data_IF_633205101968
#
_entry.id   IF_633205101968
#
_cell.length_a   1.000
_cell.length_b   1.000
_cell.length_c   1.000
_cell.angle_alpha   90.00
_cell.angle_beta   90.00
_cell.angle_gamma   90.00
#
_symmetry.space_group_name_H-M   'P 1'
#
loop_
_entity.id
_entity.type
_entity.pdbx_description
1 polymer ?
#
# COMPACT_ATOMS: atom_id res chain seq x y z
N UNK A 1 -4.91 -14.83 32.30
CA UNK A 1 -4.54 -16.26 30.98
C UNK A 1 -4.85 -16.10 29.77
N UNK A 2 -4.41 -14.90 29.03
CA UNK A 2 -4.70 -14.96 27.93
C UNK A 2 -2.91 -15.39 26.70
N UNK A 3 -3.02 -15.90 26.10
CA UNK A 3 -1.61 -16.41 25.48
C UNK A 3 -1.46 -15.53 24.15
N UNK A 4 -0.68 -14.58 24.39
CA UNK A 4 -0.03 -13.81 23.55
C UNK A 4 0.90 -14.29 22.79
N UNK A 5 0.94 -14.94 21.32
CA UNK A 5 2.01 -15.24 20.40
C UNK A 5 2.73 -14.39 20.12
N UNK A 6 4.41 -14.62 19.69
CA UNK A 6 4.62 -13.86 19.34
C UNK A 6 4.75 -13.42 18.00
N UNK A 7 4.68 -12.53 17.32
CA UNK A 7 4.09 -12.38 16.16
C UNK A 7 5.54 -12.53 14.85
N UNK A 8 5.73 -13.65 14.24
CA UNK A 8 7.09 -13.52 13.57
C UNK A 8 6.55 -13.35 12.19
N UNK A 9 7.73 -12.68 11.83
CA UNK A 9 7.90 -12.66 10.40
C UNK A 9 8.01 -13.64 9.49
N UNK A 10 7.81 -13.92 8.22
CA UNK A 10 7.98 -14.23 6.72
C UNK A 10 7.26 -15.79 6.41
N UNK A 11 5.76 -15.96 5.49
CA UNK A 11 6.42 -16.89 3.99
C UNK A 11 4.85 -17.83 4.06
N UNK A 12 4.30 -17.62 2.78
CA UNK A 12 4.04 -18.07 1.53
C UNK A 12 2.82 -19.44 1.46
N UNK A 13 1.99 -18.97 0.58
CA UNK A 13 1.92 -19.86 -0.42
C UNK A 13 0.58 -21.29 -0.29
N UNK A 14 0.14 -21.42 -1.18
CA UNK A 14 -0.47 -22.53 -2.10
C UNK A 14 -2.22 -22.43 -1.95
N UNK A 15 -2.78 -22.47 -3.73
CA UNK A 15 -3.17 -23.11 -4.67
C UNK A 15 -4.13 -24.10 -4.67
N UNK A 16 -5.22 -23.63 -5.58
CA UNK A 16 -5.91 -24.64 -6.85
C UNK A 16 -7.18 -24.84 -6.82
N UNK A 17 -7.88 -24.33 -7.84
CA UNK A 17 -8.49 -24.75 -8.62
C UNK A 17 -9.92 -26.20 -8.93
N UNK A 18 -10.73 -25.32 -9.78
CA UNK A 18 -11.66 -26.35 -10.65
C UNK A 18 -12.95 -26.65 -9.78
N UNK A 19 -14.65 -27.21 -10.32
CA UNK A 19 -15.18 -26.51 -11.90
C UNK A 19 -16.37 -27.16 -12.21
N UNK A 20 -16.77 -26.79 -13.37
CA UNK A 20 -17.60 -27.46 -14.21
C UNK A 20 -19.72 -27.25 -13.73
N UNK A 21 -20.23 -26.32 -14.57
CA UNK A 21 -20.81 -26.70 -15.20
C UNK A 21 -22.52 -27.55 -15.14
N UNK A 22 -23.59 -27.13 -15.48
CA UNK A 22 -24.77 -27.26 -15.96
C UNK A 22 -25.98 -26.59 -16.26
N UNK A 23 -26.64 -26.76 -18.05
CA UNK A 23 -28.37 -26.20 -18.50
C UNK A 23 -28.67 -27.49 -18.13
N UNK A 24 -30.32 -27.42 -18.95
CA UNK A 24 -30.99 -26.32 -19.53
C UNK A 24 -32.56 -26.84 -19.06
N UNK A 25 -33.67 -25.96 -18.77
CA UNK A 25 -34.84 -26.24 -19.36
C UNK A 25 -35.95 -25.13 -20.54
N UNK A 26 -36.12 -24.95 -21.57
CA UNK A 26 -36.93 -25.33 -22.56
C UNK A 26 -38.79 -24.17 -22.16
N UNK A 27 -39.10 -23.94 -23.48
CA UNK A 27 -40.12 -23.81 -24.12
C UNK A 27 -41.26 -22.90 -23.77
N UNK A 28 -41.70 -21.94 -25.18
CA UNK A 28 -43.05 -20.86 -25.36
C UNK A 28 -42.88 -21.01 -26.35
N UNK A 29 -44.00 -21.40 -27.48
CA UNK A 29 -44.32 -21.30 -28.51
C UNK A 29 -45.38 -20.51 -28.34
N UNK A 30 -45.80 -19.35 -29.64
CA UNK A 30 -46.53 -18.83 -30.01
C UNK A 30 -46.82 -17.60 -30.79
N UNK A 31 -47.58 -17.60 -31.85
CA UNK A 31 -48.04 -16.28 -32.60
C UNK A 31 -47.27 -15.94 -34.05
N UNK A 32 -47.90 -16.23 -35.04
CA UNK A 32 -47.91 -15.87 -35.98
C UNK A 32 -48.62 -14.70 -36.46
N UNK A 33 -48.54 -13.86 -37.13
CA UNK A 33 -49.45 -13.29 -38.21
C UNK A 33 -48.68 -12.37 -38.86
N UNK A 34 -48.78 -12.34 -40.69
CA UNK A 34 -48.92 -11.26 -41.47
C UNK A 34 -47.44 -10.62 -42.00
N UNK A 35 -46.94 -11.21 -42.95
CA UNK A 35 -46.14 -11.06 -43.94
C UNK A 35 -46.59 -10.35 -45.54
N UNK A 36 -47.01 -9.35 -45.97
CA UNK A 36 -46.80 -8.98 -47.33
C UNK A 36 -45.36 -8.56 -47.93
N UNK A 37 -45.08 -9.12 -49.09
CA UNK A 37 -43.86 -9.52 -49.40
C UNK A 37 -42.73 -7.62 -48.52
N UNK A 38 -42.23 -7.53 -48.02
CA UNK A 38 -40.98 -6.84 -47.80
C UNK A 38 -40.12 -7.17 -48.72
N UNK A 39 -39.56 -6.35 -49.23
CA UNK A 39 -37.97 -6.36 -49.49
C UNK A 39 -37.04 -7.05 -48.81
N UNK A 40 -36.55 -8.17 -49.24
CA UNK A 40 -35.38 -8.74 -48.42
C UNK A 40 -34.62 -7.50 -47.47
N UNK A 41 -34.73 -8.13 -46.34
CA UNK A 41 -33.98 -7.20 -45.10
C UNK A 41 -32.25 -7.02 -45.45
N UNK A 42 -31.81 -6.01 -45.71
CA UNK A 42 -30.41 -5.87 -45.97
C UNK A 42 -29.17 -6.27 -45.53
N UNK A 43 -28.49 -7.52 -45.54
CA UNK A 43 -27.77 -7.72 -44.34
C UNK A 43 -26.27 -6.18 -43.91
N UNK A 44 -26.51 -6.23 -42.85
CA UNK A 44 -25.40 -4.99 -41.99
C UNK A 44 -24.86 -5.59 -40.93
N UNK A 45 -23.28 -5.60 -41.32
CA UNK A 45 -22.14 -5.88 -39.97
C UNK A 45 -21.94 -4.45 -39.38
N UNK A 46 -21.70 -4.33 -38.17
CA UNK A 46 -20.91 -3.36 -37.86
C UNK A 46 -19.82 -3.72 -36.55
N UNK A 47 -18.87 -3.10 -36.44
CA UNK A 47 -18.00 -3.53 -35.01
C UNK A 47 -17.72 -2.65 -34.63
N UNK A 48 -17.79 -3.27 -32.96
CA UNK A 48 -17.40 -1.96 -31.85
C UNK A 48 -16.47 -2.59 -30.75
N UNK A 49 -15.40 -1.74 -30.37
CA UNK A 49 -14.91 -0.22 -30.93
C UNK A 49 -14.58 -0.35 -32.41
N UNK A 50 -14.32 0.89 -32.96
CA UNK A 50 -13.88 1.38 -34.40
C UNK A 50 -12.65 1.47 -34.48
N UNK A 51 -11.95 1.89 -33.28
CA UNK A 51 -10.39 1.82 -33.00
C UNK A 51 -10.03 1.99 -31.72
N UNK A 52 -9.09 1.15 -31.78
CA UNK A 52 -8.13 0.83 -30.32
C UNK A 52 -6.62 1.19 -30.40
N UNK A 53 -5.96 1.61 -29.33
CA UNK A 53 -4.51 1.67 -29.59
C UNK A 53 -4.29 0.45 -28.02
N UNK A 54 -3.51 -0.81 -28.27
CA UNK A 54 -3.05 -1.75 -27.70
C UNK A 54 -1.23 -1.24 -27.95
N UNK A 55 -0.64 -2.10 -25.94
CA UNK A 55 0.97 -2.43 -26.27
C UNK A 55 0.60 -3.90 -27.04
N UNK A 56 1.99 -4.19 -27.14
CA UNK A 56 2.34 -5.71 -27.41
C UNK A 56 1.74 -6.40 -26.48
N UNK A 57 1.32 -7.43 -26.78
CA UNK A 57 0.73 -8.58 -25.53
C UNK A 57 -0.86 -8.15 -24.92
N UNK A 58 -1.27 -6.60 -25.24
CA UNK A 58 -2.12 -6.52 -24.40
C UNK A 58 -3.62 -7.28 -25.20
N UNK A 59 -4.57 -7.18 -24.91
CA UNK A 59 -6.31 -7.53 -25.60
C UNK A 59 -7.49 -7.12 -25.17
N UNK A 60 -8.13 -6.69 -27.01
CA UNK A 60 -9.15 -5.92 -26.41
C UNK A 60 -10.35 -6.99 -26.83
N UNK A 61 -11.80 -7.17 -26.27
CA UNK A 61 -12.80 -7.18 -26.78
C UNK A 61 -13.72 -6.66 -27.48
N UNK A 62 -14.13 -7.05 -29.06
CA UNK A 62 -14.65 -6.51 -30.07
C UNK A 62 -15.92 -7.17 -29.84
N UNK A 63 -17.35 -6.19 -30.42
CA UNK A 63 -18.64 -6.91 -30.36
C UNK A 63 -18.99 -6.71 -32.15
N UNK A 64 -19.76 -7.46 -32.50
CA UNK A 64 -20.15 -7.45 -33.74
C UNK A 64 -21.54 -7.41 -33.82
N UNK A 65 -22.16 -6.79 -34.15
CA UNK A 65 -23.57 -6.70 -34.50
C UNK A 65 -23.93 -6.60 -36.10
N UNK A 66 -24.88 -7.64 -36.25
CA UNK A 66 -25.35 -8.36 -37.49
C UNK A 66 -26.71 -8.10 -38.05
N UNK A 67 -27.32 -7.72 -38.46
CA UNK A 67 -28.62 -7.03 -38.83
C UNK A 67 -29.10 -7.30 -40.44
N UNK A 68 -30.76 -7.39 -40.50
CA UNK A 68 -31.17 -8.23 -41.35
C UNK A 68 -31.44 -9.30 -41.67
N UNK A 69 -31.09 -10.39 -40.87
CA UNK A 69 -31.08 -11.81 -40.64
C UNK A 69 -31.32 -12.14 -39.50
N UNK A 70 -32.17 -13.61 -39.15
CA UNK A 70 -31.92 -14.21 -38.16
C UNK A 70 -30.64 -14.51 -37.26
N UNK A 71 -29.62 -15.33 -38.34
CA UNK A 71 -28.73 -15.56 -38.22
C UNK A 71 -27.79 -14.42 -37.91
N UNK A 72 -27.11 -13.76 -36.59
CA UNK A 72 -26.46 -13.03 -36.21
C UNK A 72 -24.87 -13.29 -35.69
N UNK A 73 -24.49 -14.85 -36.59
CA UNK A 73 -22.92 -14.90 -36.36
C UNK A 73 -21.98 -14.63 -37.25
N UNK A 74 -20.92 -14.40 -36.89
CA UNK A 74 -19.88 -13.44 -37.32
C UNK A 74 -18.32 -14.42 -37.31
N UNK A 75 -17.68 -14.60 -38.00
CA UNK A 75 -15.78 -14.84 -38.15
C UNK A 75 -15.14 -14.22 -38.22
N UNK A 76 -14.86 -14.62 -36.84
CA UNK A 76 -13.47 -12.86 -36.79
C UNK A 76 -12.12 -13.39 -37.24
N UNK A 77 -11.10 -12.83 -37.84
CA UNK A 77 -10.42 -12.66 -38.38
C UNK A 77 -9.35 -11.35 -38.30
N UNK A 78 -7.81 -11.70 -37.87
CA UNK A 78 -7.02 -10.87 -37.99
C UNK A 78 -6.22 -10.39 -39.50
N UNK A 79 -6.34 -9.27 -40.09
CA UNK A 79 -5.97 -9.30 -41.60
C UNK A 79 -4.20 -9.33 -40.94
N UNK A 80 -3.29 -9.89 -42.19
CA UNK A 80 -1.79 -10.01 -42.67
C UNK A 80 -1.93 -10.97 -41.68
N UNK A 81 -2.37 -12.10 -40.86
CA UNK A 81 -2.15 -13.47 -40.39
C UNK A 81 -1.77 -13.36 -38.53
N UNK A 82 -0.76 -14.08 -38.49
CA UNK A 82 -0.54 -14.36 -37.13
C UNK A 82 0.50 -13.23 -36.42
N UNK A 83 1.55 -12.82 -37.44
CA UNK A 83 2.11 -11.93 -36.87
C UNK A 83 1.73 -10.72 -36.47
N UNK A 84 0.20 -10.27 -36.87
CA UNK A 84 -0.23 -9.33 -36.23
C UNK A 84 -1.02 -9.54 -35.43
N UNK A 85 -0.98 -10.47 -34.62
CA UNK A 85 -1.93 -11.05 -33.08
C UNK A 85 -2.46 -12.06 -34.02
N UNK A 86 -3.84 -12.42 -32.69
CA UNK A 86 -4.93 -13.01 -32.46
C UNK A 86 -5.93 -13.06 -32.25
N UNK A 87 -7.11 -13.69 -32.72
CA UNK A 87 -7.95 -13.02 -32.22
C UNK A 87 -9.36 -14.44 -31.92
N UNK A 88 -10.04 -14.69 -31.07
CA UNK A 88 -10.73 -15.91 -30.71
C UNK A 88 -12.21 -15.99 -31.11
N UNK A 89 -12.78 -16.75 -31.32
CA UNK A 89 -14.10 -16.98 -31.28
C UNK A 89 -15.14 -15.51 -31.12
N UNK A 90 -14.94 -15.53 -29.55
CA UNK A 90 -15.61 -14.46 -28.71
C UNK A 90 -15.31 -13.19 -29.46
N UNK A 91 -14.41 -12.98 -30.30
CA UNK A 91 -14.12 -11.26 -30.31
C UNK A 91 -12.70 -10.93 -29.79
N UNK A 92 -12.52 -11.91 -28.90
CA UNK A 92 -11.20 -11.09 -28.05
C UNK A 92 -10.07 -11.25 -28.74
N UNK A 93 -9.25 -9.90 -29.32
CA UNK A 93 -8.31 -10.23 -30.12
C UNK A 93 -6.57 -9.73 -29.26
N UNK A 94 -5.73 -10.31 -28.99
CA UNK A 94 -4.47 -10.26 -28.21
C UNK A 94 -3.35 -9.98 -29.65
N UNK A 95 -3.12 -8.72 -28.79
CA UNK A 95 -2.09 -8.02 -29.51
C UNK A 95 -0.81 -8.44 -29.82
N UNK A 96 0.36 -8.81 -30.91
CA UNK A 96 1.47 -9.54 -30.82
C UNK A 96 2.55 -8.85 -29.94
N UNK A 97 3.32 -9.89 -29.83
CA UNK A 97 4.84 -9.68 -28.68
C UNK A 97 5.56 -8.80 -29.47
N UNK A 98 5.73 -8.02 -30.71
CA UNK A 98 6.21 -7.34 -31.54
C UNK A 98 5.46 -6.04 -32.58
N UNK A 99 6.11 -4.91 -32.88
CA UNK A 99 5.17 -4.01 -33.02
C UNK A 99 5.30 -4.52 -34.62
N UNK A 100 3.78 -4.96 -35.25
CA UNK A 100 3.83 -5.21 -36.59
C UNK A 100 4.39 -3.87 -37.60
N UNK A 101 5.14 -4.18 -38.62
CA UNK A 101 5.09 -3.27 -39.84
C UNK A 101 4.13 -3.12 -41.09
N UNK A 102 2.92 -2.69 -41.00
CA UNK A 102 2.80 -1.50 -40.20
C UNK A 102 2.30 -1.70 -39.11
N UNK A 103 1.81 -0.47 -37.87
CA UNK A 103 1.90 -0.65 -36.54
C UNK A 103 0.36 -0.72 -36.39
N UNK A 104 -0.32 -1.01 -37.30
CA UNK A 104 -1.65 -0.75 -37.61
C UNK A 104 -2.08 -2.16 -38.06
N UNK A 105 -3.03 -2.87 -37.15
CA UNK A 105 -3.24 -4.30 -37.52
C UNK A 105 -5.16 -4.06 -37.70
N UNK A 106 -5.74 -4.58 -38.27
CA UNK A 106 -6.81 -4.84 -38.71
C UNK A 106 -8.21 -6.02 -38.45
N UNK A 107 -8.59 -6.23 -37.86
CA UNK A 107 -9.33 -6.76 -37.01
C UNK A 107 -10.73 -7.00 -37.95
N UNK A 108 -11.39 -8.27 -38.37
CA UNK A 108 -12.90 -7.81 -39.38
C UNK A 108 -13.54 -8.95 -38.88
N UNK A 109 -14.70 -8.96 -38.55
CA UNK A 109 -15.92 -9.51 -38.68
C UNK A 109 -16.67 -9.71 -39.85
N UNK A 110 -17.02 -11.01 -40.38
CA UNK A 110 -17.94 -11.61 -41.52
C UNK A 110 -18.98 -12.30 -41.18
N UNK A 111 -20.25 -12.12 -41.54
CA UNK A 111 -20.83 -12.42 -41.45
C UNK A 111 -21.28 -13.76 -41.50
N UNK A 112 -22.11 -14.67 -41.08
CA UNK A 112 -21.64 -16.32 -40.87
C UNK A 112 -23.24 -16.57 -42.16
N UNK A 113 -24.24 -15.42 -42.48
CA UNK A 113 -25.21 -15.40 -42.90
C UNK A 113 -25.03 -14.82 -44.30
N UNK A 114 -24.05 -14.13 -44.61
CA UNK A 114 -23.93 -13.98 -45.80
C UNK A 114 -22.38 -12.88 -46.08
N UNK A 115 -21.35 -13.89 -46.47
CA UNK A 115 -19.98 -13.68 -46.16
C UNK A 115 -19.53 -12.87 -47.09
N UNK A 116 -20.15 -12.08 -48.02
CA UNK A 116 -20.18 -10.43 -48.89
C UNK A 116 -20.20 -9.47 -48.11
N UNK A 117 -20.64 -9.49 -46.43
CA UNK A 117 -20.77 -8.80 -45.56
C UNK A 117 -20.19 -8.86 -44.68
N UNK A 118 -19.12 -7.74 -44.43
CA UNK A 118 -17.70 -7.48 -43.15
C UNK A 118 -17.87 -6.15 -42.63
N UNK A 119 -17.57 -6.03 -41.30
CA UNK A 119 -16.91 -4.82 -40.92
C UNK A 119 -15.72 -5.00 -40.17
N UNK A 120 -14.80 -3.96 -40.25
CA UNK A 120 -13.39 -3.88 -39.60
C UNK A 120 -13.03 -2.82 -38.42
N UNK A 121 -11.98 -3.13 -37.66
CA UNK A 121 -11.91 -2.42 -36.44
C UNK A 121 -10.23 -2.13 -36.75
N UNK A 122 -9.92 -0.97 -36.53
CA UNK A 122 -8.36 -0.92 -36.46
C UNK A 122 -7.47 -0.63 -35.12
N UNK A 123 -6.42 -1.69 -34.88
CA UNK A 123 -5.90 -1.78 -33.59
C UNK A 123 -4.22 -0.63 -34.01
N UNK A 124 -3.89 0.30 -33.57
CA UNK A 124 -2.16 0.09 -33.47
C UNK A 124 -1.81 -0.02 -32.22
N UNK A 125 -0.49 -0.98 -32.33
CA UNK A 125 -0.05 -1.36 -31.80
C UNK A 125 1.19 -0.53 -31.61
N UNK A 126 2.00 -0.28 -29.81
CA UNK A 126 2.78 0.57 -29.64
C UNK A 126 3.60 -0.40 -28.87
N UNK A 127 4.62 -0.03 -28.83
CA UNK A 127 5.28 -0.63 -27.69
C UNK A 127 5.18 -0.93 -26.34
N UNK A 128 5.08 -1.84 -25.84
CA UNK A 128 4.63 -2.20 -24.25
C UNK A 128 6.12 -1.53 -23.54
N UNK A 129 5.89 -1.18 -22.49
CA UNK A 129 7.22 -0.21 -21.36
C UNK A 129 7.40 -1.80 -20.86
N UNK A 130 8.92 -2.05 -20.88
CA UNK A 130 9.52 -2.97 -20.25
C UNK A 130 9.42 -2.65 -18.50
N UNK A 131 9.21 -4.02 -18.25
CA UNK A 131 9.07 -4.42 -16.52
C UNK A 131 10.01 -3.77 -16.26
N UNK A 132 10.00 -2.62 -14.84
CA UNK A 132 10.81 -2.69 -13.75
C UNK A 132 11.78 -3.25 -13.04
N UNK A 133 13.45 -3.49 -13.84
CA UNK A 133 13.96 -4.27 -12.68
C UNK A 133 13.52 -4.48 -11.38
N UNK A 134 14.38 -5.77 -10.67
CA UNK A 134 13.61 -6.11 -9.21
C UNK A 134 14.51 -5.06 -8.56
N UNK A 135 15.64 -4.59 -8.55
CA UNK A 135 16.45 -3.63 -7.79
C UNK A 135 15.69 -2.39 -7.31
N UNK A 136 14.78 -1.73 -8.91
CA UNK A 136 13.97 -0.68 -8.74
C UNK A 136 12.58 -0.85 -7.87
N UNK A 137 12.47 -2.02 -7.69
CA UNK A 137 11.27 -2.51 -7.03
C UNK A 137 11.61 -2.71 -5.73
N UNK A 138 12.60 -2.79 -5.59
CA UNK A 138 12.93 -2.56 -4.23
C UNK A 138 13.20 -1.59 -3.55
N UNK A 139 13.80 -0.68 -4.55
CA UNK A 139 14.10 0.62 -3.88
C UNK A 139 13.15 1.43 -4.08
N UNK A 140 11.71 1.23 -4.53
CA UNK A 140 10.22 2.12 -4.62
C UNK A 140 9.79 0.96 -3.06
N UNK A 141 9.70 0.22 -2.66
CA UNK A 141 9.52 -0.40 -1.52
C UNK A 141 10.15 -0.15 -0.38
N UNK A 142 11.21 0.21 -0.44
CA UNK A 142 12.33 0.92 0.43
C UNK A 142 11.90 2.63 1.39
N UNK A 143 11.92 3.15 0.06
CA UNK A 143 10.97 4.61 -0.17
C UNK A 143 9.90 5.06 0.74
N UNK A 144 8.83 3.75 0.58
CA UNK A 144 7.48 3.59 0.67
C UNK A 144 7.61 3.64 2.39
N UNK A 145 8.40 2.17 2.51
CA UNK A 145 8.40 1.53 3.97
C UNK A 145 8.98 2.50 4.74
N UNK A 146 10.16 3.43 4.50
CA UNK A 146 11.07 3.99 5.55
C UNK A 146 10.77 4.67 6.65
N UNK A 147 9.56 5.42 6.14
CA UNK A 147 9.10 6.70 7.04
C UNK A 147 8.31 6.11 8.72
N UNK A 148 7.48 4.81 7.51
CA UNK A 148 6.83 3.93 8.88
C UNK A 148 7.44 3.33 9.57
N UNK A 149 8.82 2.58 9.20
CA UNK A 149 9.63 1.60 10.29
C UNK A 149 10.29 2.59 11.37
N UNK A 150 10.48 4.05 10.80
CA UNK A 150 11.08 5.12 11.84
C UNK A 150 9.96 5.50 12.76
N UNK A 151 8.69 5.73 12.49
CA UNK A 151 7.71 5.76 13.55
C UNK A 151 7.22 4.91 14.01
N UNK A 152 7.37 3.49 14.12
CA UNK A 152 7.21 2.54 14.40
C UNK A 152 8.19 1.97 15.81
N UNK A 153 9.86 2.24 15.24
CA UNK A 153 10.47 2.13 16.50
C UNK A 153 10.61 3.29 17.38
N UNK A 154 10.26 4.58 16.86
CA UNK A 154 9.46 5.77 18.06
C UNK A 154 8.79 5.02 18.95
N UNK A 155 6.98 4.41 18.32
CA UNK A 155 6.42 3.85 19.31
C UNK A 155 6.89 3.08 20.18
N UNK A 156 7.39 2.03 19.81
CA UNK A 156 8.16 0.92 20.75
C UNK A 156 9.13 1.74 21.72
N UNK A 157 9.79 2.14 21.09
CA UNK A 157 10.69 3.00 22.46
C UNK A 157 10.24 3.64 23.25
N UNK A 158 9.40 4.73 23.33
CA UNK A 158 7.96 4.76 24.46
C UNK A 158 7.34 3.84 24.91
N UNK A 159 6.82 3.02 24.60
CA UNK A 159 6.02 1.91 24.92
C UNK A 159 7.21 1.45 25.95
N UNK A 160 8.10 0.78 25.48
CA UNK A 160 9.02 0.08 26.12
C UNK A 160 9.53 1.08 27.86
N UNK A 161 10.16 2.40 27.42
CA UNK A 161 10.27 3.18 28.14
C UNK A 161 8.81 3.17 29.09
N UNK A 162 7.61 2.89 29.11
CA UNK A 162 6.59 3.59 29.58
C UNK A 162 6.50 2.20 30.54
N UNK A 163 6.59 0.91 29.85
CA UNK A 163 6.22 -0.05 30.77
C UNK A 163 7.58 -0.12 31.68
N UNK A 164 8.82 0.31 31.60
CA UNK A 164 9.80 0.47 31.88
C UNK A 164 9.36 1.08 33.33
N UNK A 165 9.11 2.50 33.21
CA UNK A 165 9.23 3.18 34.26
C UNK A 165 8.04 2.69 35.03
N UNK A 166 6.99 1.76 34.84
CA UNK A 166 5.69 1.59 35.02
C UNK A 166 5.86 0.32 36.43
N UNK A 167 7.05 -0.85 35.62
CA UNK A 167 7.27 -2.26 36.32
C UNK A 167 8.41 -1.31 37.81
N UNK A 168 9.14 -0.32 36.78
CA UNK A 168 10.14 -0.49 38.15
C UNK A 168 9.64 0.41 39.03
N UNK A 169 8.72 1.28 39.06
CA UNK A 169 8.03 2.04 39.97
C UNK A 169 9.19 3.27 40.27
N UNK A 170 10.28 3.27 39.69
CA UNK A 170 11.48 4.29 39.43
C UNK A 170 12.09 4.62 37.64
N UNK A 171 12.88 6.19 37.71
CA UNK A 171 12.95 6.39 36.41
C UNK A 171 14.52 5.95 36.19
N UNK A 172 14.80 5.22 37.29
CA UNK A 172 16.32 4.69 37.05
C UNK A 172 16.39 2.87 37.34
N UNK A 173 17.81 2.18 37.25
CA UNK A 173 17.39 0.71 37.58
C UNK A 173 17.69 0.09 36.13
N UNK A 174 17.63 -1.50 36.79
CA UNK A 174 18.03 -2.75 35.48
C UNK A 174 16.48 -3.42 35.92
N UNK A 175 15.51 -3.18 34.36
CA UNK A 175 14.86 -3.98 34.24
C UNK A 175 15.53 -5.63 33.43
N UNK A 176 15.32 -7.09 33.76
CA UNK A 176 15.78 -7.75 33.08
C UNK A 176 14.59 -9.19 32.74
N UNK A 177 14.57 -8.88 31.89
CA UNK A 177 13.09 -9.76 31.04
C UNK A 177 13.63 -11.07 31.87
N UNK A 178 12.19 -12.06 31.71
CA UNK A 178 11.93 -13.57 32.39
C UNK A 178 11.96 -14.02 30.77
N UNK A 179 12.72 -14.69 30.70
CA UNK A 179 12.59 -15.31 29.33
C UNK A 179 12.43 -14.83 28.44
N UNK A 180 11.08 -15.16 27.53
CA UNK A 180 10.56 -14.81 26.38
C UNK A 180 9.19 -14.51 27.04
N UNK A 181 8.77 -13.43 27.81
CA UNK A 181 7.45 -13.33 28.34
C UNK A 181 7.69 -11.70 28.86
N UNK A 182 6.63 -11.12 29.17
CA UNK A 182 6.13 -9.22 29.74
C UNK A 182 6.61 -9.25 30.81
N UNK A 183 7.21 -10.26 31.62
CA UNK A 183 7.74 -10.03 32.86
C UNK A 183 9.06 -9.60 33.29
N UNK A 184 9.43 -8.75 34.22
CA UNK A 184 10.86 -8.07 34.27
C UNK A 184 11.24 -8.58 35.59
N UNK A 185 12.28 -8.53 35.96
CA UNK A 185 12.62 -8.55 37.46
C UNK A 185 13.48 -6.87 37.49
N UNK A 186 13.06 -6.28 38.46
CA UNK A 186 13.86 -5.30 39.09
C UNK A 186 15.30 -4.83 40.10
N UNK A 187 16.17 -4.48 39.35
CA UNK A 187 17.08 -4.11 40.63
C UNK A 187 17.44 -2.25 40.52
N UNK A 188 17.49 -1.64 41.43
CA UNK A 188 17.73 -0.50 42.10
C UNK A 188 19.10 0.42 41.82
N UNK A 189 19.98 -0.73 40.75
CA UNK A 189 21.23 0.01 39.96
C UNK A 189 21.10 -0.18 38.50
N UNK A 190 21.58 0.48 37.46
CA UNK A 190 22.35 1.71 38.05
C UNK A 190 21.38 2.68 38.31
N UNK A 191 22.24 3.73 39.09
CA UNK A 191 20.79 5.12 39.86
C UNK A 191 20.92 6.42 38.71
N UNK A 192 21.50 6.32 37.72
CA UNK A 192 21.09 7.70 36.74
C UNK A 192 20.81 7.93 35.49
N UNK A 193 20.68 5.94 35.10
CA UNK A 193 19.60 5.73 33.92
C UNK A 193 18.58 4.60 34.17
N UNK A 194 17.85 3.95 33.23
CA UNK A 194 17.31 3.11 33.17
C UNK A 194 17.51 2.48 32.28
N UNK A 195 18.30 1.04 32.62
CA UNK A 195 18.75 -0.27 32.17
C UNK A 195 17.55 -1.06 31.40
N UNK A 196 17.18 -1.51 30.41
CA UNK A 196 16.73 -3.24 30.30
C UNK A 196 17.33 -3.91 29.41
N UNK A 197 17.08 -4.67 29.82
CA UNK A 197 17.84 -6.08 29.35
C UNK A 197 17.10 -7.50 28.84
N UNK A 198 17.14 -7.95 27.46
CA UNK A 198 16.28 -8.82 26.80
C UNK A 198 16.94 -10.53 26.99
N UNK A 199 15.97 -11.10 27.53
CA UNK A 199 16.36 -12.24 27.25
C UNK A 199 17.41 -13.00 26.10
N UNK A 200 17.32 -12.21 24.73
CA UNK A 200 18.16 -12.32 24.22
C UNK A 200 19.69 -11.68 23.87
N UNK A 201 19.53 -10.95 24.83
CA UNK A 201 21.04 -10.26 25.82
C UNK A 201 21.18 -9.25 25.04
N UNK A 202 20.51 -8.68 24.45
CA UNK A 202 20.47 -6.98 23.97
C UNK A 202 19.89 -6.08 25.41
N UNK A 203 20.45 -4.79 25.51
CA UNK A 203 20.45 -3.99 26.37
C UNK A 203 19.79 -2.92 25.70
N UNK A 204 19.02 -1.90 25.89
CA UNK A 204 18.43 -0.18 26.09
C UNK A 204 19.04 0.13 26.89
N UNK A 205 19.28 1.40 27.01
CA UNK A 205 19.50 2.31 28.38
C UNK A 205 19.23 3.52 27.68
N UNK A 206 17.73 3.91 29.05
CA UNK A 206 17.44 5.16 28.94
C UNK A 206 17.62 6.47 30.15
N UNK A 207 17.99 7.21 29.50
CA UNK A 207 18.43 8.87 30.51
C UNK A 207 17.01 9.69 30.55
N UNK A 208 16.45 9.48 31.47
CA UNK A 208 14.93 10.59 31.21
C UNK A 208 15.76 11.96 32.63
N UNK A 209 14.91 13.09 31.78
CA UNK A 209 15.87 14.31 31.94
C UNK A 209 14.46 15.41 32.37
N UNK A 210 13.78 14.68 32.16
CA UNK A 210 12.37 15.72 32.84
C UNK A 210 11.10 14.55 32.87
N UNK A 211 10.29 14.81 33.45
CA UNK A 211 9.21 14.21 34.39
C UNK A 211 8.16 14.58 34.62
N UNK A 212 7.05 15.06 34.00
CA UNK A 212 5.82 15.74 34.46
C UNK A 212 4.33 14.58 34.90
N UNK A 213 3.94 13.99 36.41
CA UNK A 213 2.81 13.55 36.27
C UNK A 213 3.04 12.68 37.31
N UNK A 214 2.14 11.58 37.65
CA UNK A 214 2.09 11.05 39.03
C UNK A 214 2.76 9.35 38.03
N UNK A 215 2.93 8.29 38.92
CA UNK A 215 3.44 7.07 39.05
C UNK A 215 2.11 5.73 39.08
N UNK A 216 0.99 6.34 39.52
CA UNK A 216 -0.10 5.63 39.56
C UNK A 216 -1.31 5.63 38.35
N UNK A 217 -1.48 4.36 38.10
CA UNK A 217 -2.28 4.20 37.23
C UNK A 217 -2.53 2.68 35.95
N UNK A 218 -2.39 2.92 34.86
CA UNK A 218 -1.64 1.94 33.88
C UNK A 218 -0.73 2.15 32.95
N UNK A 219 -0.02 1.15 32.57
CA UNK A 219 1.33 1.45 31.57
C UNK A 219 0.82 2.23 30.19
N UNK A 220 -0.43 1.83 29.92
CA UNK A 220 -1.59 2.65 28.83
C UNK A 220 -1.30 4.47 28.96
N UNK A 221 -2.20 4.43 30.29
CA UNK A 221 -2.39 6.08 31.04
C UNK A 221 -1.02 6.93 31.31
N UNK A 222 0.14 6.13 31.41
CA UNK A 222 1.59 6.38 31.50
C UNK A 222 1.92 6.88 30.51
N UNK A 223 1.71 7.14 29.42
CA UNK A 223 1.97 7.71 28.07
C UNK A 223 1.11 8.60 27.79
N UNK A 224 -0.05 8.66 28.14
CA UNK A 224 -1.21 9.69 27.61
C UNK A 224 -1.04 11.09 28.17
N UNK A 225 -1.49 10.40 30.06
CA UNK A 225 -1.36 11.59 30.73
C UNK A 225 0.02 12.00 31.41
N UNK A 226 1.19 11.99 31.22
CA UNK A 226 2.29 11.94 31.78
C UNK A 226 3.67 12.34 30.53
N UNK A 227 4.21 13.53 30.54
CA UNK A 227 4.97 14.04 29.96
C UNK A 227 6.57 13.54 30.18
N UNK A 228 7.26 13.20 29.28
CA UNK A 228 8.67 12.36 29.49
C UNK A 228 9.48 13.21 28.70
N UNK A 229 10.51 13.31 28.79
CA UNK A 229 11.69 13.93 28.09
C UNK A 229 12.86 12.69 28.44
N UNK A 230 13.40 12.09 27.36
CA UNK A 230 15.07 10.94 27.57
C UNK A 230 15.61 10.90 26.35
N UNK A 231 16.61 9.93 26.57
CA UNK A 231 17.84 9.71 25.61
C UNK A 231 17.78 8.53 25.32
N UNK A 232 17.78 7.79 24.80
CA UNK A 232 18.07 5.89 24.76
C UNK A 232 19.24 5.89 23.58
N UNK A 233 20.11 4.52 24.10
CA UNK A 233 20.89 4.15 23.18
C UNK A 233 20.46 2.93 22.88
N UNK A 234 20.38 1.59 22.09
CA UNK A 234 20.45 0.67 21.68
C UNK A 234 21.93 0.32 20.84
N UNK A 235 22.60 -1.08 20.67
CA UNK A 235 23.70 -1.23 20.72
C UNK A 235 24.07 -1.41 18.67
N UNK A 236 22.84 -1.25 18.26
CA UNK A 236 22.46 -0.96 16.27
C UNK A 236 22.56 0.50 16.18
N UNK A 237 21.81 1.03 17.30
CA UNK A 237 20.43 2.09 16.55
C UNK A 237 20.65 3.62 18.06
N UNK A 238 21.72 4.49 17.44
CA UNK A 238 21.07 5.34 18.32
C UNK A 238 20.19 6.77 18.36
N UNK A 239 18.91 6.04 18.91
CA UNK A 239 17.31 6.88 18.75
C UNK A 239 17.72 8.15 19.64
N UNK A 240 18.22 9.46 19.66
CA UNK A 240 18.11 10.55 20.85
C UNK A 240 16.25 11.14 20.37
N UNK A 241 15.17 10.52 20.98
CA UNK A 241 13.85 11.03 21.54
C UNK A 241 14.03 11.77 22.21
N UNK A 242 14.30 13.37 21.77
CA UNK A 242 13.61 14.33 22.97
C UNK A 242 11.96 14.71 22.86
N UNK A 243 11.25 14.97 23.98
CA UNK A 243 10.06 15.47 23.58
C UNK A 243 9.60 16.50 24.68
N UNK A 244 8.67 17.29 24.61
CA UNK A 244 8.72 18.34 25.62
C UNK A 244 7.45 18.80 25.47
N UNK A 245 6.23 19.13 27.07
CA UNK A 245 5.17 19.46 27.22
C UNK A 245 4.64 21.14 26.99
N UNK A 246 3.73 22.23 26.66
CA UNK A 246 3.36 23.27 26.30
C UNK A 246 2.21 23.36 27.60
N UNK A 247 1.25 22.26 27.65
CA UNK A 247 -0.31 23.00 28.54
C UNK A 247 -0.91 21.79 29.54
N UNK A 248 -1.57 22.57 30.28
CA UNK A 248 -2.29 22.12 31.65
C UNK A 248 -3.75 21.47 31.25
N UNK A 249 -4.63 22.06 30.74
CA UNK A 249 -5.95 21.91 30.17
C UNK A 249 -6.26 20.86 29.43
N UNK A 250 -5.62 20.59 28.47
CA UNK A 250 -6.13 19.83 27.65
C UNK A 250 -4.57 18.75 26.90
N UNK A 251 -4.45 17.58 27.19
CA UNK A 251 -3.65 16.64 27.02
C UNK A 251 -2.53 16.99 25.66
N UNK A 252 -2.08 17.58 25.25
CA UNK A 252 -1.31 18.43 24.20
C UNK A 252 0.06 18.04 24.42
N UNK A 253 0.48 17.19 23.78
CA UNK A 253 2.05 16.93 23.61
C UNK A 253 2.46 17.29 22.42
N UNK A 254 3.73 17.88 22.51
CA UNK A 254 5.00 18.42 21.26
C UNK A 254 5.62 16.84 20.78
N UNK A 255 5.56 16.68 20.14
CA UNK A 255 6.78 15.45 19.39
C UNK A 255 7.89 16.48 18.87
N UNK A 256 9.00 16.05 19.61
CA UNK A 256 10.06 16.72 18.55
C UNK A 256 11.70 15.76 18.68
N UNK A 257 11.25 14.66 17.88
CA UNK A 257 12.49 13.42 18.50
C UNK A 257 13.34 13.33 17.42
N UNK A 258 14.79 13.22 18.02
CA UNK A 258 15.66 12.91 16.50
C UNK A 258 16.09 11.55 16.41
N UNK A 259 16.23 10.76 15.73
CA UNK A 259 17.05 9.57 15.28
C UNK A 259 18.28 9.20 14.32
N UNK A 260 19.39 8.77 14.96
CA UNK A 260 20.22 8.44 14.42
C UNK A 260 21.37 7.69 15.12
N UNK A 261 22.13 7.06 14.05
CA UNK A 261 22.35 5.72 14.27
C UNK A 261 22.57 4.28 12.81
N UNK A 262 22.54 3.62 13.33
CA UNK A 262 22.77 2.63 12.11
C UNK A 262 21.42 0.93 12.18
N UNK A 263 21.18 0.50 10.90
CA UNK A 263 20.31 -0.02 11.15
C UNK A 263 20.19 -0.80 9.94
N UNK A 264 20.22 -2.70 9.93
CA UNK A 264 20.07 -3.40 8.89
C UNK A 264 18.88 -3.64 8.27
N UNK A 265 18.61 -3.53 7.08
CA UNK A 265 17.34 -4.00 6.24
C UNK A 265 17.86 -4.26 4.47
N UNK A 266 17.30 -5.78 4.55
CA UNK A 266 17.87 -6.59 2.97
C UNK A 266 19.10 -6.50 3.28
N UNK A 267 19.57 -7.24 4.16
CA UNK A 267 21.57 -7.21 3.85
C UNK A 267 22.28 -6.01 4.24
N UNK A 268 21.68 -4.73 3.59
CA UNK A 268 22.30 -3.60 3.78
C UNK A 268 22.43 -2.56 5.08
N UNK A 269 23.37 -2.49 5.69
CA UNK A 269 23.57 -1.33 7.15
C UNK A 269 23.46 0.23 6.19
N UNK A 270 22.52 0.61 7.11
CA UNK A 270 21.83 2.03 6.71
C UNK A 270 22.54 2.96 7.81
N UNK A 271 23.18 4.24 7.61
CA UNK A 271 23.49 5.04 8.26
C UNK A 271 22.10 6.35 8.24
N UNK A 272 21.34 6.35 9.84
CA UNK A 272 20.37 6.82 10.01
C UNK A 272 20.56 8.16 10.13
N UNK A 273 19.63 9.08 10.01
CA UNK A 273 19.45 11.03 10.62
C UNK A 273 18.29 11.04 10.35
N UNK A 274 16.97 11.40 11.28
CA UNK A 274 15.62 11.10 10.85
C UNK A 274 15.24 12.42 12.65
N UNK A 275 14.11 13.12 12.02
CA UNK A 275 13.35 13.96 12.90
C UNK A 275 12.21 13.87 12.47
N UNK A 276 11.34 13.69 13.66
CA UNK A 276 9.89 13.49 14.06
C UNK A 276 9.39 14.46 14.67
N UNK A 277 8.84 15.62 14.36
CA UNK A 277 7.97 16.84 14.52
C UNK A 277 6.29 16.67 14.54
N UNK A 278 6.21 16.71 15.33
CA UNK A 278 4.46 16.80 15.38
C UNK A 278 3.80 17.52 17.09
N UNK A 279 2.08 17.34 17.03
CA UNK A 279 1.59 17.98 17.83
C UNK A 279 0.64 16.32 18.39
N UNK A 280 0.57 15.55 19.68
CA UNK A 280 -0.29 14.71 19.66
C UNK A 280 -1.21 15.43 21.03
N UNK A 281 -2.64 15.13 20.54
CA UNK A 281 -3.80 16.00 21.15
C UNK A 281 -4.33 14.73 21.74
N UNK A 282 -4.76 14.65 22.90
CA UNK A 282 -6.19 13.46 23.82
C UNK A 282 -6.99 14.55 24.76
N UNK A 283 -8.35 14.09 24.20
CA UNK A 283 -9.51 14.63 24.87
C UNK A 283 -10.19 13.62 25.77
N UNK A 284 -10.39 13.76 26.82
CA UNK A 284 -11.22 12.71 27.56
C UNK A 284 -12.30 14.04 27.57
N UNK A 285 -13.67 13.20 26.78
CA UNK A 285 -15.03 13.70 26.56
C UNK A 285 -15.98 12.88 26.32
N UNK A 286 -16.99 12.37 27.54
CA UNK A 286 -17.56 10.96 26.31
C UNK A 286 -17.69 10.47 25.45
N UNK A 287 -16.16 9.99 25.18
CA UNK A 287 -16.03 9.64 23.79
C UNK A 287 -14.39 9.85 24.66
N UNK A 288 -13.46 8.82 23.36
CA UNK A 288 -12.18 9.33 23.58
C UNK A 288 -11.73 9.99 22.07
N UNK A 289 -11.34 11.18 21.66
CA UNK A 289 -10.80 11.63 20.70
C UNK A 289 -9.28 11.59 20.66
N UNK A 290 -8.85 11.70 19.44
CA UNK A 290 -7.61 11.40 19.60
C UNK A 290 -6.79 11.58 17.99
N UNK A 291 -6.63 13.52 18.29
CA UNK A 291 -5.58 14.03 16.69
C UNK A 291 -4.20 14.02 17.03
N UNK A 292 -3.51 12.92 16.27
CA UNK A 292 -1.87 13.50 15.81
C UNK A 292 -1.74 13.76 14.81
N UNK A 293 -0.92 15.29 14.74
CA UNK A 293 -0.03 15.82 13.47
C UNK A 293 1.26 15.66 13.67
N UNK A 294 1.96 14.88 12.71
CA UNK A 294 3.15 14.41 12.85
C UNK A 294 3.72 14.32 11.73
N UNK A 295 5.03 15.20 11.34
CA UNK A 295 6.01 14.79 10.45
C UNK A 295 7.32 14.09 10.80
N UNK A 296 7.87 13.53 9.64
CA UNK A 296 9.22 12.89 9.35
C UNK A 296 10.02 13.26 8.45
N UNK A 297 11.01 13.95 8.83
CA UNK A 297 11.93 14.25 7.81
C UNK A 297 13.44 13.71 8.20
N UNK A 298 13.82 13.29 7.17
CA UNK A 298 14.87 12.47 7.34
C UNK A 298 15.93 11.71 6.04
N UNK A 299 16.78 10.93 6.33
CA UNK A 299 17.91 11.05 5.54
C UNK A 299 18.48 9.33 5.60
N UNK A 300 18.36 8.38 4.77
CA UNK A 300 19.15 7.09 5.06
C UNK A 300 19.96 6.68 4.09
N UNK A 301 21.33 6.65 4.31
CA UNK A 301 22.02 6.31 3.71
C UNK A 301 23.10 4.86 3.47
N UNK A 302 23.48 4.34 2.34
CA UNK A 302 23.97 2.81 2.22
C UNK A 302 24.61 2.59 1.38
N UNK A 303 26.33 2.64 1.55
CA UNK A 303 26.88 3.17 0.19
C UNK A 303 26.72 4.42 -0.37
N UNK A 304 26.33 3.89 -1.97
CA UNK A 304 25.74 5.07 -2.98
C UNK A 304 24.42 5.03 -2.73
N UNK A 305 23.44 4.68 -2.01
CA UNK A 305 22.56 4.13 -2.05
C UNK A 305 21.93 5.66 -0.56
N UNK A 306 20.88 6.14 -1.11
CA UNK A 306 20.01 7.58 -0.52
C UNK A 306 18.26 7.09 -0.21
N UNK A 307 18.14 7.45 1.00
CA UNK A 307 16.47 7.42 0.84
C UNK A 307 16.37 8.91 1.83
N UNK A 308 15.55 9.53 1.04
CA UNK A 308 15.16 11.26 1.58
C UNK A 308 13.83 10.67 2.00
N UNK A 309 13.26 11.02 3.30
CA UNK A 309 12.17 10.96 4.10
C UNK A 309 11.16 12.34 4.18
N UNK A 310 10.20 12.51 3.50
CA UNK A 310 8.97 13.92 3.97
C UNK A 310 8.42 13.07 3.44
N UNK A 311 7.35 12.67 5.20
CA UNK A 311 6.08 12.15 5.44
C UNK A 311 5.56 13.18 6.34
N UNK A 312 4.44 13.40 6.20
CA UNK A 312 2.99 14.25 7.06
C UNK A 312 1.98 12.70 7.19
N UNK A 313 1.43 12.79 8.55
CA UNK A 313 0.53 11.78 9.00
C UNK A 313 -0.21 12.79 9.86
N UNK A 314 -1.36 12.33 9.77
CA UNK A 314 -2.63 12.94 10.47
C UNK A 314 -3.54 11.66 10.69
N UNK A 315 -3.75 11.32 12.56
CA UNK A 315 -4.53 10.49 13.15
C UNK A 315 -5.36 10.88 14.27
N UNK A 316 -6.56 10.39 13.85
CA UNK A 316 -8.17 10.50 13.83
C UNK A 316 -8.52 9.17 14.79
N UNK A 317 -8.74 9.03 15.92
CA UNK A 317 -9.57 8.31 16.57
C UNK A 317 -10.86 8.63 17.45
N UNK A 318 -11.78 8.01 17.23
CA UNK A 318 -13.41 8.99 17.41
C UNK A 318 -13.87 7.38 17.84
N UNK A 319 -14.34 7.10 19.17
CA UNK A 319 -14.58 6.04 19.78
C UNK A 319 -16.59 6.84 20.19
N UNK A 320 -16.87 5.75 19.89
CA UNK A 320 -18.59 5.67 20.29
C UNK A 320 -19.19 5.57 21.37
N UNK A 321 -19.25 4.12 20.94
CA UNK A 321 -19.26 2.99 22.28
C UNK A 321 -18.35 1.75 22.12
N UNK A 322 -18.75 0.87 22.85
CA UNK A 322 -17.80 -0.31 23.41
C UNK A 322 -18.05 -1.11 22.07
N UNK A 323 -18.47 -1.24 21.22
CA UNK A 323 -19.45 -1.81 19.63
C UNK A 323 -18.49 -1.13 18.37
N UNK A 324 -18.71 0.71 18.68
CA UNK A 324 -18.54 1.72 17.28
C UNK A 324 -17.44 2.00 17.89
N UNK A 325 -16.41 2.23 16.99
CA UNK A 325 -15.25 3.03 17.02
C UNK A 325 -14.95 3.87 15.29
N UNK A 326 -14.61 4.96 15.26
CA UNK A 326 -13.62 5.15 13.79
C UNK A 326 -12.46 5.21 14.31
N UNK A 327 -11.63 4.82 13.64
CA UNK A 327 -10.62 4.84 13.37
C UNK A 327 -10.08 5.70 12.21
N UNK A 328 -8.90 6.61 11.40
CA UNK A 328 -9.23 7.16 9.99
C UNK A 328 -7.36 7.50 10.64
N UNK A 329 -6.65 7.05 10.04
CA UNK A 329 -5.40 7.53 9.38
C UNK A 329 -5.40 8.21 8.15
N UNK A 330 -4.70 9.42 7.68
CA UNK A 330 -4.23 9.78 6.73
C UNK A 330 -2.57 9.96 6.61
N UNK A 331 -1.85 9.84 5.55
CA UNK A 331 -0.31 9.75 5.52
C UNK A 331 0.47 10.44 4.02
N UNK A 332 0.66 11.52 4.07
CA UNK A 332 1.11 12.24 2.97
C UNK A 332 2.51 11.84 2.97
N UNK A 333 3.16 11.33 1.76
CA UNK A 333 4.28 11.43 1.43
C UNK A 333 4.70 11.79 0.52
N UNK A 334 4.96 13.14 0.59
CA UNK A 334 5.23 14.34 -0.66
C UNK A 334 7.15 14.53 -0.64
N UNK A 335 7.91 14.83 -1.94
CA UNK A 335 8.89 14.77 -2.53
C UNK A 335 9.92 13.44 -1.26
N UNK A 336 9.38 12.66 -0.55
CA UNK A 336 9.96 11.44 0.02
C UNK A 336 10.55 10.49 -1.44
N UNK A 337 11.69 10.16 -1.57
CA UNK A 337 12.55 9.44 -2.71
C UNK A 337 13.90 9.00 -2.05
N UNK A 338 14.28 7.86 -3.19
CA UNK A 338 15.78 7.51 -3.09
C UNK A 338 16.37 7.22 -4.23
N UNK A 339 17.60 7.18 -4.17
CA UNK A 339 18.59 6.42 -5.79
C UNK A 339 19.07 5.39 -4.52
N UNK A 340 19.61 4.92 -5.65
CA UNK A 340 20.38 3.10 -5.89
C UNK A 340 21.98 3.71 -6.52
N UNK A 341 22.44 5.08 -6.66
CA UNK A 341 23.44 5.19 -7.49
C UNK A 341 23.32 5.35 -8.92
N UNK A 342 22.09 4.77 -9.58
CA UNK A 342 22.22 4.91 -10.98
C UNK A 342 20.72 5.61 -10.84
N UNK A 343 19.53 5.34 -10.57
CA UNK A 343 18.33 5.51 -10.39
C UNK A 343 17.82 6.47 -9.32
N UNK A 344 16.91 7.17 -9.69
CA UNK A 344 15.81 8.26 -8.71
C UNK A 344 14.95 8.14 -8.68
N UNK A 345 14.37 8.04 -7.58
CA UNK A 345 12.45 7.75 -7.56
C UNK A 345 12.65 8.85 -6.73
N UNK A 346 10.86 9.78 -7.12
CA UNK A 346 10.51 10.74 -6.12
C UNK A 346 8.94 10.20 -5.84
N UNK A 347 8.45 10.18 -4.93
CA UNK A 347 6.76 10.01 -4.96
C UNK A 347 6.18 11.80 -4.75
N UNK A 348 5.50 11.72 -4.97
CA UNK A 348 4.92 13.32 -5.45
C UNK A 348 3.21 13.45 -5.31
N UNK A 349 2.66 13.97 -4.34
CA UNK A 349 1.56 14.23 -3.81
C UNK A 349 1.14 12.80 -3.44
N UNK A 350 1.61 11.83 -2.86
CA UNK A 350 1.07 10.68 -2.34
C UNK A 350 0.42 10.76 -1.35
N UNK A 351 -0.53 10.40 -1.04
CA UNK A 351 -1.77 10.39 -0.06
C UNK A 351 -1.86 9.24 0.18
N UNK A 352 -2.09 8.34 1.61
CA UNK A 352 -2.40 7.37 1.54
C UNK A 352 -3.71 7.49 2.93
N UNK A 353 -4.50 7.07 2.66
CA UNK A 353 -5.69 6.91 3.84
C UNK A 353 -6.41 5.56 4.08
N UNK A 354 -6.85 5.18 5.54
CA UNK A 354 -7.38 4.70 5.66
C UNK A 354 -8.55 4.62 6.83
N UNK A 355 -9.73 3.84 6.82
CA UNK A 355 -10.88 4.26 7.64
C UNK A 355 -11.23 2.60 8.33
N UNK A 356 -10.66 2.51 9.64
CA UNK A 356 -11.63 1.43 9.83
C UNK A 356 -12.52 1.39 11.17
N UNK A 357 -13.81 1.07 10.86
CA UNK A 357 -15.45 1.08 11.51
C UNK A 357 -15.49 0.51 12.30
N UNK A 358 -15.04 -0.98 12.27
CA UNK A 358 -15.22 -1.93 13.32
C UNK A 358 -13.75 -3.35 12.69
N UNK A 359 -13.72 -3.62 13.86
CA UNK A 359 -12.66 -4.97 13.73
C UNK A 359 -12.75 -5.85 12.30
N UNK A 360 -13.80 -5.68 11.60
CA UNK A 360 -13.69 -6.31 10.17
C UNK A 360 -13.91 -5.59 8.75
N UNK A 361 -13.82 -4.65 9.54
CA UNK A 361 -14.38 -3.38 8.07
C UNK A 361 -13.34 -1.76 7.81
N UNK A 362 -12.00 -2.15 6.99
CA UNK A 362 -11.18 -1.59 6.94
C UNK A 362 -11.09 -1.16 5.25
N UNK A 363 -11.22 0.20 4.66
CA UNK A 363 -11.36 0.49 3.39
C UNK A 363 -9.91 1.12 3.49
N UNK A 364 -8.89 1.11 2.56
CA UNK A 364 -7.81 1.85 2.28
C UNK A 364 -8.53 2.63 0.90
N UNK A 365 -7.43 3.60 0.58
CA UNK A 365 -7.40 4.28 -0.03
C UNK A 365 -6.45 4.41 -0.66
N UNK A 366 -5.54 5.09 -1.82
CA UNK A 366 -4.25 5.34 -2.14
C UNK A 366 -4.47 6.08 -3.06
N UNK A 367 -3.44 7.47 -3.30
CA UNK A 367 -3.93 8.50 -4.29
C UNK A 367 -2.24 8.75 -4.60
N UNK A 368 -2.07 9.23 -6.10
CA UNK A 368 -0.58 10.21 -5.97
C UNK A 368 0.31 9.84 -7.29
N UNK A 369 1.21 10.48 -7.49
CA UNK A 369 2.09 10.38 -8.34
C UNK A 369 3.54 9.76 -8.38
N UNK A 370 4.04 8.97 -9.06
CA UNK A 370 5.21 8.20 -8.62
C UNK A 370 6.53 8.71 -10.43
N UNK A 371 7.22 8.88 -9.66
CA UNK A 371 8.18 9.67 -10.58
C UNK A 371 9.72 8.97 -10.73
N UNK A 372 10.30 8.78 -11.65
CA UNK A 372 11.74 8.11 -12.05
C UNK A 372 12.48 8.95 -13.05
N UNK A 373 13.55 9.73 -12.37
CA UNK A 373 14.51 10.54 -13.44
C UNK A 373 13.89 11.98 -13.86
N UNK A 374 12.43 12.40 -13.03
CA UNK A 374 11.51 13.25 -13.42
C UNK A 374 10.50 12.85 -14.61
N UNK A 375 10.66 11.63 -15.01
CA UNK A 375 9.44 11.00 -15.73
C UNK A 375 8.41 10.42 -14.77
N UNK A 376 7.25 10.08 -15.35
CA UNK A 376 6.08 9.95 -15.05
C UNK A 376 6.25 7.98 -14.83
N UNK A 377 6.44 7.51 -13.93
CA UNK A 377 6.66 5.75 -13.46
C UNK A 377 4.95 5.26 -13.10
N UNK A 378 4.73 5.91 -12.31
CA UNK A 378 3.53 4.93 -11.72
C UNK A 378 2.40 6.05 -11.15
N UNK A 379 1.10 5.63 -10.59
CA UNK A 379 0.32 6.08 -9.71
C UNK A 379 -0.05 5.12 -8.80
N UNK A 380 -0.24 5.69 -7.21
CA UNK A 380 -0.48 4.68 -6.46
C UNK A 380 -2.17 4.32 -6.23
N UNK A 381 -2.32 2.95 -6.43
CA UNK A 381 -3.82 2.62 -6.55
C UNK A 381 -4.34 1.55 -5.45
N UNK A 382 -5.14 1.94 -4.97
CA UNK A 382 -5.61 0.49 -3.76
C UNK A 382 -6.90 -0.24 -4.91
N UNK A 383 -6.50 -1.61 -4.84
CA UNK A 383 -7.16 -2.66 -5.54
C UNK A 383 -8.54 -2.76 -4.67
N UNK A 384 -9.61 -2.56 -5.09
CA UNK A 384 -11.08 -2.47 -4.68
C UNK A 384 -11.54 -3.86 -3.97
N UNK A 385 -10.71 -4.54 -4.31
CA UNK A 385 -11.19 -6.40 -4.30
C UNK A 385 -10.15 -7.13 -3.09
N UNK A 386 -9.06 -6.32 -2.81
CA UNK A 386 -8.43 -6.58 -1.92
C UNK A 386 -7.57 -5.84 -0.67
N UNK A 387 -7.93 -4.08 -0.86
CA UNK A 387 -7.89 -3.32 -0.01
C UNK A 387 -6.19 -3.63 -0.31
N UNK A 388 -5.93 -3.70 -0.82
CA UNK A 388 -3.97 -3.90 -0.82
C UNK A 388 -3.63 -2.39 -1.91
N UNK A 389 -2.89 -1.67 -1.31
CA UNK A 389 -2.16 -0.29 -1.88
C UNK A 389 -1.04 -0.86 -2.97
N UNK A 390 -1.18 -0.56 -3.92
CA UNK A 390 0.14 -1.21 -5.09
C UNK A 390 0.22 0.36 -6.02
N UNK A 391 1.31 0.45 -6.62
CA UNK A 391 1.64 1.11 -7.54
C UNK A 391 1.02 0.72 -8.62
N UNK A 392 0.59 1.34 -9.60
CA UNK A 392 -0.09 1.04 -10.82
C UNK A 392 0.90 1.93 -11.77
N UNK A 393 1.89 1.15 -12.43
CA UNK A 393 2.89 1.63 -13.44
C UNK A 393 2.16 2.01 -14.31
N UNK A 394 2.95 3.18 -15.03
CA UNK A 394 2.56 3.86 -16.82
C UNK A 394 2.96 2.67 -17.87
N UNK A 395 3.32 1.50 -17.62
CA UNK A 395 3.66 0.24 -17.94
C UNK A 395 2.18 -0.66 -18.22
N UNK A 396 1.62 -0.26 -17.39
CA UNK A 396 0.33 -1.67 -16.97
C UNK A 396 0.91 -2.90 -15.71
N UNK A 397 2.03 -2.31 -15.31
CA UNK A 397 2.32 -3.58 -14.08
C UNK A 397 1.70 -3.07 -12.38
N UNK A 398 1.77 -3.86 -12.11
CA UNK A 398 1.06 -3.73 -11.01
C UNK A 398 2.26 -3.85 -9.52
N UNK A 399 2.72 -3.22 -8.77
CA UNK A 399 3.31 -3.76 -7.87
C UNK A 399 2.71 -3.43 -6.82
N UNK A 400 2.64 -4.26 -5.84
CA UNK A 400 1.66 -5.07 -4.55
C UNK A 400 3.14 -4.14 -3.30
N UNK A 401 1.98 -3.54 -2.51
CA UNK A 401 2.91 -3.09 -1.03
C UNK A 401 2.24 -3.56 0.21
#
# INVERSE_FOLDING_TARGET
MATTQPRRWIRSCLLLLAGVLALPGLTGCGGSDDSGPTAPAAISVSVSPASVTLETGQSQSFAATVTGTTNADVTWQVLGGATNGSIDAAGTYTAPTSVPNPATVTVRATSVADPSKSSSASVTVTVGAAPLPESQLALLDQVFRAGWTIQDSINEANELLAQAVFYAESLTGTLTQVGVTDEFNYSNSPGDRLRVVFSSGETLEFVVTDFQGDTDGTWEDFLYVHALAYTFSAPSLDVQITSSRIRQDEYTRNVNQTIQGTATLDDLTWDITAQVQGTETFFFSNGSDTDDDYSIEGVLTSGARRIEVYQAASYDFEYFDQSNYSYSERKDVIGSGGTDGTNTIIFQDVTYRWVDTSDTDRIYQAEGSITRDAAALGELVTDSTSGQVGIYLTTGETVPF
#
